data_IF_753255682053
#
_entry.id   IF_753255682053
#
_cell.length_a   1.000
_cell.length_b   1.000
_cell.length_c   1.000
_cell.angle_alpha   90.00
_cell.angle_beta   90.00
_cell.angle_gamma   90.00
#
_symmetry.space_group_name_H-M   'P 1'
#
loop_
_entity.id
_entity.type
_entity.pdbx_description
1 polymer ?
#
# COMPACT_ATOMS: atom_id res chain seq x y z
N UNK A 1 16.07 -9.20 8.15
CA UNK A 1 16.87 -7.86 8.22
C UNK A 1 16.55 -7.18 6.20
N UNK A 2 16.72 -7.83 5.36
CA UNK A 2 15.98 -7.74 3.97
C UNK A 2 14.41 -7.53 3.67
N UNK A 3 13.79 -7.92 4.15
CA UNK A 3 12.48 -7.25 4.31
C UNK A 3 11.95 -6.31 5.16
N UNK A 4 12.48 -5.79 6.14
CA UNK A 4 12.89 -4.38 6.39
C UNK A 4 13.43 -3.34 5.10
N UNK A 5 14.45 -3.86 5.14
CA UNK A 5 15.00 -2.31 3.79
C UNK A 5 14.40 -2.44 2.79
N UNK A 6 13.15 -3.71 2.10
CA UNK A 6 12.32 -3.42 1.39
C UNK A 6 11.32 -2.48 1.47
N UNK A 7 10.65 -2.80 2.93
CA UNK A 7 9.85 -2.18 3.22
C UNK A 7 10.34 -0.22 3.67
N UNK A 8 11.18 -0.02 3.89
CA UNK A 8 12.20 1.17 3.91
C UNK A 8 12.03 1.92 2.76
N UNK A 9 12.35 1.02 1.46
CA UNK A 9 12.70 1.40 0.56
C UNK A 9 11.46 1.86 -0.57
N UNK A 10 10.31 1.03 -0.10
CA UNK A 10 8.72 1.30 -0.47
C UNK A 10 8.03 2.44 -0.24
N UNK A 11 8.34 2.66 1.62
CA UNK A 11 8.17 3.77 2.05
C UNK A 11 8.30 5.22 1.68
N UNK A 12 9.67 4.97 1.72
CA UNK A 12 10.54 6.20 0.83
C UNK A 12 10.06 6.63 -0.68
N UNK A 13 9.21 5.87 -1.53
CA UNK A 13 8.78 5.98 -2.32
C UNK A 13 7.81 5.61 -2.72
N UNK A 14 6.50 6.34 -2.14
CA UNK A 14 5.18 5.79 -2.16
C UNK A 14 4.79 5.89 -3.81
N UNK A 15 3.74 4.87 -4.13
CA UNK A 15 2.36 5.22 -5.47
C UNK A 15 3.22 4.82 -6.50
N UNK A 16 4.44 4.53 -6.56
CA UNK A 16 5.69 3.86 -7.44
C UNK A 16 6.23 2.10 -7.09
N UNK A 17 5.98 2.30 -9.10
CA UNK A 17 6.32 0.62 -9.70
C UNK A 17 7.67 0.45 -9.33
N UNK A 18 8.49 -0.33 -9.18
CA UNK A 18 9.56 -0.95 -9.46
C UNK A 18 9.77 -2.17 -9.55
N UNK A 19 10.34 -2.62 -10.63
CA UNK A 19 10.95 -4.12 -11.32
C UNK A 19 11.83 -5.13 -10.27
N UNK A 20 11.66 -6.28 -10.76
CA UNK A 20 11.99 -7.07 -9.72
C UNK A 20 14.01 -7.06 -9.58
N UNK A 21 14.51 -6.39 -10.76
CA UNK A 21 15.68 -5.94 -11.34
C UNK A 21 16.18 -5.06 -9.82
N UNK A 22 15.05 -3.75 -10.42
CA UNK A 22 15.62 -2.57 -9.47
C UNK A 22 15.54 -3.08 -8.23
N UNK A 23 14.57 -3.57 -8.09
CA UNK A 23 14.38 -3.89 -6.41
C UNK A 23 15.78 -4.52 -5.51
N UNK A 24 16.01 -5.68 -6.42
CA UNK A 24 16.98 -6.46 -6.08
C UNK A 24 18.30 -5.89 -6.11
N UNK A 25 19.09 -4.66 -7.18
CA UNK A 25 19.83 -3.71 -7.16
C UNK A 25 19.84 -2.51 -5.74
N UNK A 26 18.81 -2.22 -5.83
CA UNK A 26 18.66 -1.52 -4.57
C UNK A 26 19.11 -1.67 -3.02
N UNK A 27 18.13 -3.11 -2.56
CA UNK A 27 18.50 -3.48 -1.53
C UNK A 27 19.47 -4.50 -1.34
N UNK A 28 19.73 -5.39 -2.37
CA UNK A 28 20.84 -6.48 -2.10
C UNK A 28 22.21 -5.42 -2.47
N UNK A 29 22.36 -4.43 -3.19
CA UNK A 29 23.45 -4.08 -3.70
C UNK A 29 23.97 -4.70 -5.25
N UNK A 30 24.53 -3.89 -6.25
CA UNK A 30 24.53 -3.89 -7.88
C UNK A 30 25.75 -5.36 -7.83
N UNK A 31 26.56 -5.87 -6.50
CA UNK A 31 27.53 -7.14 -6.27
C UNK A 31 26.78 -8.13 -6.30
N UNK A 32 25.97 -7.93 -6.05
CA UNK A 32 24.51 -9.16 -5.78
C UNK A 32 24.37 -10.21 -6.99
N UNK A 33 24.71 -11.51 -6.59
CA UNK A 33 24.85 -12.73 -8.10
C UNK A 33 23.86 -13.66 -7.71
N UNK A 34 22.53 -13.05 -7.27
CA UNK A 34 21.38 -13.97 -7.10
C UNK A 34 20.45 -13.31 -7.93
N UNK A 35 19.23 -14.08 -8.21
CA UNK A 35 18.22 -14.19 -9.00
C UNK A 35 17.37 -13.23 -8.59
N UNK A 36 16.38 -12.37 -9.28
CA UNK A 36 15.17 -11.90 -8.49
C UNK A 36 14.29 -12.47 -8.20
N UNK A 37 14.20 -13.71 -8.00
CA UNK A 37 13.54 -14.93 -7.12
C UNK A 37 13.29 -14.54 -5.99
N UNK A 38 14.55 -13.98 -5.35
CA UNK A 38 14.97 -14.06 -4.02
C UNK A 38 13.98 -12.70 -3.69
N UNK A 39 13.89 -11.56 -4.43
CA UNK A 39 12.52 -10.49 -4.11
C UNK A 39 11.25 -10.98 -3.91
N UNK A 40 10.84 -11.85 -4.40
CA UNK A 40 9.46 -12.84 -4.70
C UNK A 40 9.43 -13.24 -3.29
N UNK A 41 10.56 -14.03 -3.06
CA UNK A 41 10.58 -14.66 -1.66
C UNK A 41 10.54 -13.44 -0.03
N UNK A 42 10.85 -12.32 -0.40
CA UNK A 42 11.37 -11.40 0.94
C UNK A 42 10.14 -10.65 0.72
N UNK A 43 9.21 -10.29 -0.42
CA UNK A 43 7.88 -9.68 -0.44
C UNK A 43 6.71 -10.94 0.19
N UNK A 44 6.89 -11.83 -0.57
CA UNK A 44 5.91 -12.51 0.44
C UNK A 44 6.42 -12.61 2.22
N UNK A 45 7.44 -12.65 2.64
CA UNK A 45 7.72 -13.12 3.90
C UNK A 45 7.24 -11.74 4.86
N UNK A 46 7.51 -10.51 3.91
CA UNK A 46 6.92 -9.51 4.19
C UNK A 46 5.72 -9.12 4.27
N UNK A 47 4.85 -9.65 3.26
CA UNK A 47 3.33 -9.64 3.60
C UNK A 47 2.50 -10.37 4.51
N UNK A 48 3.67 -11.65 4.83
CA UNK A 48 3.01 -12.05 5.89
C UNK A 48 3.81 -11.43 7.43
N UNK A 49 4.79 -11.02 7.37
CA UNK A 49 4.89 -10.45 9.05
C UNK A 49 4.18 -8.76 9.17
N UNK A 50 3.73 -8.35 7.79
CA UNK A 50 2.84 -7.81 8.17
C UNK A 50 1.35 -7.99 8.64
N UNK A 51 0.53 -9.11 8.30
CA UNK A 51 -0.79 -9.97 8.39
C UNK A 51 -1.83 -9.10 7.53
N UNK A 52 -2.96 -9.72 7.40
CA UNK A 52 -3.88 -9.90 6.85
C UNK A 52 -4.45 -8.60 6.49
N UNK A 53 -4.00 -7.46 7.71
CA UNK A 53 -4.45 -5.88 7.40
C UNK A 53 -3.55 -4.84 6.45
N UNK A 54 -2.57 -5.31 6.48
CA UNK A 54 -1.48 -4.82 6.05
C UNK A 54 -0.85 -5.18 4.48
N UNK A 55 -0.97 -6.18 4.47
CA UNK A 55 -0.29 -7.20 3.08
C UNK A 55 -0.63 -6.73 2.02
N UNK A 56 -1.94 -6.50 1.73
CA UNK A 56 -2.42 -4.95 0.67
C UNK A 56 -1.96 -3.83 0.20
N UNK A 57 -0.85 -2.85 1.46
CA UNK A 57 -0.11 -2.13 0.93
C UNK A 57 0.50 -2.41 -0.35
N UNK A 58 1.39 -3.47 0.09
CA UNK A 58 2.44 -3.76 -1.23
C UNK A 58 1.62 -4.54 -2.43
N UNK A 59 1.44 -3.81 -3.58
CA UNK A 59 0.85 -4.37 -4.56
C UNK A 59 1.61 -4.77 -5.48
N UNK A 60 1.04 -6.18 -6.37
CA UNK A 60 1.93 -6.79 -7.27
C UNK A 60 1.21 -6.11 -8.91
N UNK A 61 2.10 -5.65 -9.16
CA UNK A 61 2.11 -4.88 -11.07
C UNK A 61 2.43 -6.36 -11.40
N UNK A 62 1.27 -6.79 -12.40
CA UNK A 62 1.28 -8.18 -13.26
C UNK A 62 2.63 -7.69 -14.46
N UNK A 63 3.60 -8.89 -14.52
CA UNK A 63 4.61 -8.67 -15.54
C UNK A 63 5.67 -7.90 -15.29
N UNK A 64 5.59 -6.79 -14.28
CA UNK A 64 6.57 -5.36 -13.94
C UNK A 64 6.82 -5.69 -12.67
N UNK A 65 6.69 -5.94 -11.27
CA UNK A 65 7.09 -6.12 -10.32
C UNK A 65 5.93 -5.48 -9.02
N UNK A 66 6.79 -4.70 -8.20
CA UNK A 66 5.90 -4.31 -6.49
C UNK A 66 6.01 -2.72 -6.45
N UNK A 67 4.61 -2.56 -5.92
CA UNK A 67 4.51 -0.82 -5.19
C UNK A 67 3.94 -0.84 -4.09
N UNK A 68 4.34 0.33 -3.34
CA UNK A 68 3.54 0.67 -2.08
C UNK A 68 2.41 1.49 -1.88
N UNK A 69 1.47 0.85 -1.92
CA UNK A 69 0.11 2.06 -1.80
C UNK A 69 -0.19 2.06 -0.52
N UNK A 70 0.22 3.33 0.19
CA UNK A 70 -0.12 3.86 1.40
C UNK A 70 -2.10 3.47 1.83
N UNK A 71 -2.46 2.80 2.97
CA UNK A 71 -3.50 2.80 3.67
C UNK A 71 -4.06 4.09 3.10
N UNK A 72 -5.06 4.45 2.04
CA UNK A 72 -5.61 6.00 2.44
C UNK A 72 -6.49 6.10 3.54
N UNK A 73 -6.09 7.22 4.79
CA UNK A 73 -6.73 7.43 5.54
C UNK A 73 -8.18 8.32 5.31
N UNK A 74 -8.99 7.48 5.33
CA UNK A 74 -10.28 7.72 5.17
C UNK A 74 -10.23 9.15 5.99
N UNK A 75 -9.77 9.71 6.01
CA UNK A 75 -10.26 11.31 6.28
C UNK A 75 -11.40 12.20 5.74
N UNK A 76 -12.19 11.65 6.42
CA UNK A 76 -13.23 12.23 6.82
C UNK A 76 -13.30 13.86 5.60
N UNK A 77 -14.65 12.98 4.46
CA UNK A 77 -15.58 14.39 4.15
C UNK A 77 -17.00 13.96 4.92
N UNK A 78 -17.15 14.22 5.90
CA UNK A 78 -18.17 14.38 6.91
C UNK A 78 -18.24 16.13 6.10
N UNK A 79 -18.68 15.88 4.86
CA UNK A 79 -19.44 17.64 4.50
C UNK A 79 -21.09 17.45 5.02
N UNK A 80 -21.16 18.11 6.94
CA UNK A 80 -21.89 18.11 7.11
C UNK A 80 -22.90 19.36 6.17
N UNK A 81 -23.62 18.86 5.24
CA UNK A 81 -25.19 19.67 5.07
C UNK A 81 -26.04 18.90 5.97
N UNK A 82 -26.26 19.28 7.00
CA UNK A 82 -27.71 19.68 8.13
C UNK A 82 -27.71 20.99 8.26
N UNK A 83 -28.76 21.18 6.99
CA UNK A 83 -29.12 22.77 7.21
C UNK A 83 -30.39 22.81 6.13
N UNK A 84 -31.53 23.15 6.29
CA UNK A 84 -33.29 23.17 5.76
C UNK A 84 -33.78 22.00 6.24
N UNK A 85 -35.13 21.88 6.30
CA UNK A 85 -35.56 22.96 6.41
C UNK A 85 -37.28 22.74 7.23
N UNK A 86 -37.33 22.63 8.70
CA UNK A 86 -38.66 23.42 8.99
C UNK A 86 -40.08 23.07 8.95
N UNK A 87 -40.72 22.49 10.06
CA UNK A 87 -42.03 21.99 10.43
C UNK A 87 -43.00 22.68 9.58
N UNK A 88 -43.83 21.67 9.62
CA UNK A 88 -45.45 22.04 9.36
C UNK A 88 -46.46 20.52 9.92
N UNK A 89 -46.59 21.25 11.31
CA UNK A 89 -47.21 20.57 12.24
C UNK A 89 -48.86 20.36 11.85
N UNK A 90 -49.60 19.26 11.60
CA UNK A 90 -50.92 19.15 12.06
C UNK A 90 -51.81 19.78 10.91
N UNK A 91 -52.73 18.88 10.45
CA UNK A 91 -54.53 18.58 10.74
C UNK A 91 -54.99 17.47 10.30
N UNK A 92 -55.94 17.43 11.64
CA UNK A 92 -56.73 15.34 11.60
C UNK A 92 -57.95 15.64 10.48
N UNK A 93 -58.90 14.41 10.71
CA UNK A 93 -59.87 14.17 10.73
C UNK A 93 -60.28 13.59 9.17
#
# INVERSE_FOLDING_TARGET
>A
YKEFELLKYFVQHPRRVFTRAHLLQEVWGYDYYGGTRTVDVHIRRLRAKLGVEYEHVIGTVRNVGYRFDPLESQDEVVDSTDSDNNDSSASSD
#
